data_IF_134925121640
#
_entry.id   IF_134925121640
#
_cell.length_a   1.000
_cell.length_b   1.000
_cell.length_c   1.000
_cell.angle_alpha   90.00
_cell.angle_beta   90.00
_cell.angle_gamma   90.00
#
_symmetry.space_group_name_H-M   'P 1'
#
loop_
_entity.id
_entity.type
_entity.pdbx_description
1 polymer ?
#
# COMPACT_ATOMS: atom_id res chain seq x y z
N UNK A 1 -15.18 26.52 9.63
CA UNK A 1 -14.48 25.66 8.82
C UNK A 1 -14.84 24.15 9.12
N UNK A 2 -14.54 24.15 9.88
CA UNK A 2 -14.92 22.56 10.99
C UNK A 2 -16.30 21.94 10.70
N UNK A 3 -17.01 22.46 9.94
CA UNK A 3 -18.58 22.56 9.15
C UNK A 3 -18.50 21.81 7.94
N UNK A 4 -17.74 22.98 7.18
CA UNK A 4 -17.29 22.57 5.76
C UNK A 4 -16.54 20.87 5.69
N UNK A 5 -15.52 20.44 6.74
CA UNK A 5 -14.87 19.43 6.85
C UNK A 5 -16.04 18.12 6.67
N UNK A 6 -16.77 18.65 8.38
CA UNK A 6 -17.78 17.31 8.24
C UNK A 6 -18.27 17.11 7.38
N UNK A 7 -19.19 18.36 6.27
CA UNK A 7 -20.23 17.54 5.22
C UNK A 7 -18.99 16.89 4.28
N UNK A 8 -17.85 17.87 3.63
CA UNK A 8 -17.37 16.66 3.19
C UNK A 8 -17.07 15.35 3.20
N UNK A 9 -17.24 15.07 4.29
CA UNK A 9 -16.69 13.96 5.16
C UNK A 9 -17.79 12.79 4.91
N UNK A 10 -19.69 13.30 5.33
CA UNK A 10 -20.70 13.01 4.74
C UNK A 10 -21.05 13.10 3.71
N UNK A 11 -20.51 13.05 2.50
CA UNK A 11 -20.71 13.28 1.24
C UNK A 11 -20.64 12.01 0.79
N UNK A 12 -21.52 11.81 -0.15
CA UNK A 12 -21.18 10.16 -0.95
C UNK A 12 -20.36 9.77 -1.50
N UNK A 13 -19.59 9.99 -2.34
CA UNK A 13 -18.11 9.84 -2.36
C UNK A 13 -17.23 9.90 -1.85
N UNK A 14 -16.92 10.43 -0.62
CA UNK A 14 -16.09 10.65 0.55
C UNK A 14 -16.41 9.46 1.56
N UNK A 15 -17.80 8.74 1.46
CA UNK A 15 -18.33 7.63 2.17
C UNK A 15 -18.12 6.66 1.67
N UNK A 16 -18.17 6.67 0.17
CA UNK A 16 -17.51 5.42 -0.59
C UNK A 16 -15.90 4.98 -0.35
N UNK A 17 -15.23 5.99 -0.51
CA UNK A 17 -13.75 6.08 -0.36
C UNK A 17 -13.54 5.47 1.45
N UNK A 18 -14.14 5.80 2.22
CA UNK A 18 -14.30 5.68 3.92
C UNK A 18 -14.69 3.70 3.18
N UNK A 19 -15.61 3.56 3.07
CA UNK A 19 -16.30 2.51 2.92
C UNK A 19 -15.32 1.47 2.19
N UNK A 20 -14.16 1.21 0.84
CA UNK A 20 -13.45 1.15 0.28
C UNK A 20 -12.34 0.72 0.86
N UNK A 21 -11.96 1.74 1.70
CA UNK A 21 -10.74 1.72 2.57
C UNK A 21 -10.61 0.91 3.91
N UNK A 22 -11.76 0.61 4.90
CA UNK A 22 -12.40 0.11 5.37
C UNK A 22 -12.07 -1.36 4.97
N UNK A 23 -12.76 -1.64 3.97
CA UNK A 23 -12.91 -3.46 3.31
C UNK A 23 -11.66 -3.54 2.82
N UNK A 24 -10.64 -2.46 2.61
CA UNK A 24 -8.58 -2.66 2.04
C UNK A 24 -8.30 -3.25 3.69
N UNK A 25 -8.71 -2.50 4.84
CA UNK A 25 -7.79 -2.78 5.88
C UNK A 25 -8.16 -4.31 6.59
N UNK A 26 -9.80 -4.66 6.43
CA UNK A 26 -10.26 -5.81 6.82
C UNK A 26 -9.89 -7.27 5.86
N UNK A 27 -9.92 -6.54 4.55
CA UNK A 27 -9.46 -7.91 3.53
C UNK A 27 -8.06 -8.22 4.03
N UNK A 28 -6.65 -6.79 4.40
CA UNK A 28 -6.08 -7.30 4.36
C UNK A 28 -5.39 -8.19 5.89
N UNK A 29 -6.00 -7.91 6.65
CA UNK A 29 -6.48 -8.44 8.23
C UNK A 29 -6.89 -10.54 7.64
N UNK A 30 -7.82 -10.46 6.64
CA UNK A 30 -8.34 -11.50 6.52
C UNK A 30 -7.62 -12.43 5.49
N UNK A 31 -6.80 -11.75 4.77
CA UNK A 31 -5.13 -12.55 4.36
C UNK A 31 -3.94 -11.93 5.22
N UNK A 32 -4.23 -12.18 6.87
CA UNK A 32 -2.48 -12.23 7.17
C UNK A 32 -1.60 -11.39 7.21
N UNK A 33 -2.04 -9.89 6.52
CA UNK A 33 -1.38 -9.11 5.88
C UNK A 33 -0.82 -7.46 7.02
N UNK A 34 -1.78 -7.86 8.06
CA UNK A 34 -1.84 -6.84 9.41
C UNK A 34 -0.50 -6.78 10.07
N UNK A 35 -0.22 -6.57 10.76
CA UNK A 35 0.91 -6.18 11.91
C UNK A 35 0.78 -5.28 13.30
N UNK A 36 -0.43 -6.29 14.34
CA UNK A 36 -1.29 -5.79 15.47
C UNK A 36 -1.85 -4.60 15.05
N UNK A 37 -1.95 -3.33 15.63
CA UNK A 37 -1.83 -2.43 15.65
C UNK A 37 -1.71 -0.98 14.88
N UNK A 38 -0.37 -1.71 14.12
CA UNK A 38 0.70 -0.90 13.12
C UNK A 38 0.57 -0.94 11.98
N UNK A 39 0.64 -0.54 10.96
CA UNK A 39 0.68 0.04 9.44
C UNK A 39 0.04 0.52 9.06
N UNK A 40 -0.44 1.17 7.86
CA UNK A 40 -1.23 2.30 7.26
C UNK A 40 -1.95 2.24 6.06
N UNK A 41 -3.28 2.48 5.81
CA UNK A 41 -3.24 2.70 4.65
C UNK A 41 -4.53 3.66 4.01
N UNK A 42 -3.66 4.69 2.99
CA UNK A 42 -4.56 5.84 2.73
C UNK A 42 -5.17 6.28 1.55
N UNK A 43 -6.24 6.89 1.21
CA UNK A 43 -6.29 7.49 -0.18
C UNK A 43 -6.70 8.71 -0.18
N UNK A 44 -6.36 9.66 -0.79
CA UNK A 44 -5.86 10.95 -1.22
C UNK A 44 -7.76 11.31 -1.84
N UNK A 45 -8.26 12.38 -1.46
CA UNK A 45 -9.59 13.40 -2.14
C UNK A 45 -9.32 13.31 -3.38
N UNK A 46 -10.14 12.82 -4.46
CA UNK A 46 -10.05 13.85 -5.97
C UNK A 46 -10.96 14.76 -6.16
N UNK A 47 -10.19 15.76 -5.21
CA UNK A 47 -10.91 17.02 -5.13
C UNK A 47 -9.48 18.05 -5.11
N UNK A 48 -8.34 17.58 -5.50
CA UNK A 48 -7.27 18.55 -5.16
C UNK A 48 -6.37 19.70 -4.00
N UNK A 49 -7.61 19.21 -2.90
CA UNK A 49 -7.51 19.84 -1.71
C UNK A 49 -5.61 19.28 -1.20
N UNK A 50 -5.21 17.93 -1.20
CA UNK A 50 -4.49 17.34 -0.35
C UNK A 50 -5.31 17.13 0.90
N UNK A 51 -6.22 16.97 1.04
CA UNK A 51 -6.99 16.00 1.93
C UNK A 51 -6.98 14.69 1.83
N UNK A 52 -6.87 13.68 2.63
CA UNK A 52 -6.88 12.34 2.40
C UNK A 52 -7.33 11.76 3.86
N UNK A 53 -7.63 10.60 3.69
CA UNK A 53 -8.36 9.44 4.28
C UNK A 53 -7.15 8.36 4.96
N UNK A 54 -7.71 8.24 6.57
CA UNK A 54 -6.48 7.42 6.86
C UNK A 54 -6.98 6.54 7.95
N UNK A 55 -6.77 5.05 7.90
CA UNK A 55 -7.26 4.23 9.16
C UNK A 55 -6.96 4.82 10.80
N UNK A 56 -7.69 4.31 11.89
CA UNK A 56 -7.92 4.82 12.93
C UNK A 56 -6.65 4.30 13.66
N UNK A 57 -6.29 5.35 14.65
CA UNK A 57 -4.98 4.69 15.25
C UNK A 57 -5.65 3.79 16.47
N UNK A 58 -4.97 2.47 17.00
CA UNK A 58 -5.23 1.79 18.46
C UNK A 58 -6.29 0.69 17.81
N UNK A 59 -7.29 0.48 16.73
CA UNK A 59 -7.71 -0.92 16.49
C UNK A 59 -7.27 -1.53 15.39
N UNK A 60 -7.48 -3.26 15.52
CA UNK A 60 -7.10 -3.91 14.76
C UNK A 60 -7.65 -3.33 13.53
N UNK A 61 -7.40 -3.88 12.29
CA UNK A 61 -7.69 -3.80 10.72
C UNK A 61 -9.04 -4.59 10.96
N UNK A 62 -9.48 -5.27 11.44
CA UNK A 62 -10.26 -5.92 11.48
C UNK A 62 -11.72 -5.60 11.98
N UNK A 63 -11.48 -4.62 12.91
CA UNK A 63 -12.12 -3.66 13.15
C UNK A 63 -12.96 -2.44 13.22
N UNK A 64 -11.82 -2.54 11.60
CA UNK A 64 -12.09 -1.05 11.27
C UNK A 64 -13.50 -0.59 10.34
N UNK A 65 -14.19 0.24 11.11
CA UNK A 65 -15.41 0.19 9.84
C UNK A 65 -15.41 1.43 8.91
N UNK A 66 -16.26 1.77 7.88
CA UNK A 66 -16.13 2.96 7.26
C UNK A 66 -16.12 4.52 8.52
N UNK A 67 -17.09 4.10 9.46
CA UNK A 67 -16.92 5.54 10.13
C UNK A 67 -15.97 5.50 11.21
N UNK A 68 -14.79 4.69 11.15
CA UNK A 68 -13.99 4.61 11.77
C UNK A 68 -12.56 5.50 11.31
N UNK A 69 -12.78 5.34 9.83
CA UNK A 69 -12.49 6.41 8.89
C UNK A 69 -11.87 7.94 9.67
N UNK A 70 -10.50 8.39 9.27
CA UNK A 70 -10.37 9.58 9.49
C UNK A 70 -9.75 10.38 8.54
N UNK A 71 -10.39 11.60 8.42
CA UNK A 71 -9.82 12.50 7.73
C UNK A 71 -8.29 13.43 7.92
N UNK A 72 -7.67 13.47 7.61
CA UNK A 72 -6.91 14.17 8.10
C UNK A 72 -5.95 15.36 6.76
N UNK A 73 -5.59 16.42 6.65
CA UNK A 73 -4.71 17.39 6.04
C UNK A 73 -2.75 17.02 5.35
N UNK A 74 -2.67 16.87 4.89
CA UNK A 74 -1.09 16.72 4.73
C UNK A 74 -0.08 17.37 5.79
N UNK A 75 -0.30 18.11 6.76
CA UNK A 75 -0.27 18.41 8.26
C UNK A 75 -0.59 17.29 9.24
N UNK A 76 -1.36 16.18 9.31
CA UNK A 76 -1.32 15.60 9.75
C UNK A 76 -2.48 16.07 11.37
N UNK A 77 -3.06 17.23 11.06
CA UNK A 77 -4.35 17.27 11.70
C UNK A 77 -5.19 16.58 10.85
N UNK A 78 -6.54 16.10 12.48
CA UNK A 78 -7.39 15.59 11.81
C UNK A 78 -8.76 16.75 11.84
N UNK A 79 -9.11 16.36 10.59
CA UNK A 79 -10.35 17.24 10.10
C UNK A 79 -11.89 16.65 10.44
N UNK A 80 -12.02 15.21 10.10
CA UNK A 80 -12.91 15.20 10.43
C UNK A 80 -12.90 13.31 10.82
N UNK A 81 -13.53 12.91 11.58
CA UNK A 81 -14.00 11.80 12.21
C UNK A 81 -13.81 11.64 13.60
N UNK A 82 -13.79 10.31 14.39
CA UNK A 82 -13.91 9.90 15.59
C UNK A 82 -12.56 9.80 16.20
N UNK A 83 -11.37 8.85 15.96
CA UNK A 83 -10.38 8.43 16.26
C UNK A 83 -9.53 9.28 16.07
N UNK A 84 -8.30 9.32 16.79
CA UNK A 84 -7.11 10.21 16.73
C UNK A 84 -6.29 9.43 15.68
N UNK A 85 -5.16 9.77 14.88
CA UNK A 85 -4.16 9.28 14.18
C UNK A 85 -2.92 9.10 14.61
N UNK A 86 -2.32 7.88 13.88
CA UNK A 86 -0.78 8.33 14.34
C UNK A 86 -0.23 8.96 13.56
N UNK A 87 0.78 9.58 14.41
CA UNK A 87 1.49 10.65 13.65
C UNK A 87 2.91 9.74 12.41
N UNK A 88 2.81 8.61 12.89
CA UNK A 88 3.76 8.08 12.13
C UNK A 88 3.56 7.86 10.34
N UNK A 89 2.23 7.68 10.65
CA UNK A 89 1.48 7.77 9.20
C UNK A 89 1.68 8.44 8.77
N UNK A 90 2.16 9.59 8.96
CA UNK A 90 2.16 10.92 8.15
C UNK A 90 3.55 11.32 7.71
N UNK A 91 4.13 10.74 8.36
CA UNK A 91 5.77 11.06 7.41
C UNK A 91 5.65 10.63 6.16
N UNK A 92 5.13 9.40 5.68
CA UNK A 92 5.49 8.47 5.18
C UNK A 92 3.96 8.91 3.77
N UNK A 93 2.75 8.79 4.14
CA UNK A 93 2.04 8.80 3.79
C UNK A 93 1.53 10.47 2.30
N UNK A 94 1.67 11.42 3.54
CA UNK A 94 1.71 13.03 2.66
C UNK A 94 3.06 12.94 2.04
N UNK A 95 4.08 12.49 2.37
CA UNK A 95 5.06 12.70 1.31
C UNK A 95 5.26 11.92 -0.20
N UNK A 96 4.48 10.72 -0.39
CA UNK A 96 4.15 9.63 -1.57
C UNK A 96 2.91 10.79 -1.86
N UNK A 97 1.91 11.38 -1.86
CA UNK A 97 0.83 12.02 -1.85
C UNK A 97 1.08 12.77 -2.91
N UNK A 98 2.54 13.84 -1.83
CA UNK A 98 2.41 14.91 -2.67
C UNK A 98 3.36 15.23 -3.57
N UNK A 99 4.66 13.92 -3.03
CA UNK A 99 5.52 14.32 -4.18
C UNK A 99 5.38 13.28 -5.35
N UNK A 100 4.74 11.63 -5.08
CA UNK A 100 5.10 10.75 -5.67
C UNK A 100 3.56 11.15 -6.76
N UNK A 101 2.63 11.27 -6.22
CA UNK A 101 1.01 11.87 -6.66
C UNK A 101 0.83 10.72 -6.75
N UNK A 102 0.41 9.75 -5.68
CA UNK A 102 -0.01 8.56 -5.72
C UNK A 102 -1.40 9.21 -4.82
N UNK A 103 -2.55 8.35 -5.15
CA UNK A 103 -3.98 8.59 -4.75
C UNK A 103 -3.94 7.25 -3.65
N UNK A 104 -3.57 6.55 -3.80
CA UNK A 104 -3.68 5.37 -3.14
C UNK A 104 -2.44 4.86 -2.49
N UNK A 105 -2.18 4.70 -1.24
CA UNK A 105 -0.69 4.23 -0.63
C UNK A 105 -1.07 3.51 0.54
N UNK A 106 -0.37 2.44 0.46
CA UNK A 106 -0.82 0.61 1.59
C UNK A 106 0.63 0.62 1.75
N UNK A 107 1.12 0.95 3.23
CA UNK A 107 1.95 0.29 3.91
C UNK A 107 1.93 -0.76 4.60
N UNK A 108 2.52 -2.00 4.73
CA UNK A 108 2.62 -3.21 5.37
C UNK A 108 3.98 -3.77 5.61
N UNK A 109 3.74 -4.81 6.94
CA UNK A 109 5.06 -5.21 7.31
C UNK A 109 4.73 -6.50 6.82
N UNK A 110 3.82 -7.32 5.94
CA UNK A 110 3.48 -8.01 5.89
C UNK A 110 4.49 -9.60 5.76
N UNK A 111 4.45 -10.50 6.16
CA UNK A 111 6.01 -11.43 6.26
C UNK A 111 6.49 -11.88 5.28
N UNK A 112 6.11 -12.09 3.78
CA UNK A 112 7.09 -12.74 2.89
C UNK A 112 7.98 -11.20 2.18
N UNK A 113 6.95 -10.40 1.98
CA UNK A 113 7.40 -9.09 1.26
C UNK A 113 8.71 -8.17 2.32
N UNK A 114 8.54 -8.48 3.80
CA UNK A 114 9.39 -7.62 4.75
C UNK A 114 10.80 -8.89 4.59
N UNK A 115 10.44 -10.10 4.78
CA UNK A 115 11.71 -10.84 4.79
C UNK A 115 12.44 -10.59 3.13
N UNK A 116 11.74 -10.42 2.49
CA UNK A 116 13.03 -10.23 1.36
C UNK A 116 13.53 -8.57 1.86
N UNK A 117 13.27 -7.69 2.40
CA UNK A 117 13.73 -6.10 2.41
C UNK A 117 15.05 -6.92 3.66
N UNK A 118 15.35 -8.13 4.26
CA UNK A 118 16.14 -8.25 5.02
C UNK A 118 17.49 -9.00 4.58
N UNK A 119 17.11 -9.54 3.04
CA UNK A 119 18.69 -10.06 2.03
C UNK A 119 19.07 -8.84 1.65
N UNK A 120 20.63 -9.05 1.26
CA UNK A 120 21.34 -8.32 -0.22
C UNK A 120 20.76 -7.98 -0.98
N UNK A 121 19.49 -8.43 -1.69
CA UNK A 121 18.45 -8.22 -2.77
C UNK A 121 17.60 -7.19 -2.05
N UNK A 122 17.10 -6.80 -1.28
CA UNK A 122 16.44 -6.08 -0.45
C UNK A 122 15.24 -5.84 -1.48
N UNK A 123 14.55 -7.12 -2.17
CA UNK A 123 13.35 -7.08 -2.86
C UNK A 123 12.75 -8.10 -3.15
N UNK A 124 11.79 -7.78 -4.40
CA UNK A 124 11.27 -9.36 -5.40
C UNK A 124 12.34 -9.36 -6.61
N UNK A 125 12.29 -10.94 -6.44
CA UNK A 125 13.11 -10.60 -8.14
C UNK A 125 11.68 -11.14 -9.40
N UNK A 126 11.47 -10.21 -10.10
CA UNK A 126 10.44 -9.79 -10.68
C UNK A 126 10.67 -10.45 -11.92
N UNK A 127 11.56 -11.78 -12.20
CA UNK A 127 11.47 -12.66 -13.09
C UNK A 127 11.56 -14.57 -12.51
N UNK A 128 11.33 -14.32 -11.57
CA UNK A 128 11.24 -15.46 -11.11
C UNK A 128 9.65 -16.59 -11.44
N UNK A 129 8.57 -15.90 -11.37
CA UNK A 129 7.09 -16.14 -11.69
C UNK A 129 6.41 -15.47 -11.90
N UNK A 130 5.45 -15.73 -12.51
CA UNK A 130 4.08 -15.08 -13.77
C UNK A 130 3.83 -13.66 -12.57
N UNK A 131 3.29 -14.24 -11.42
CA UNK A 131 2.92 -13.05 -10.10
C UNK A 131 3.86 -12.01 -10.16
N UNK A 132 5.01 -12.34 -9.88
CA UNK A 132 6.10 -11.52 -9.55
C UNK A 132 6.54 -10.58 -11.25
N UNK A 133 6.22 -11.19 -12.46
CA UNK A 133 6.55 -10.33 -13.45
C UNK A 133 5.73 -9.14 -13.58
N UNK A 134 4.37 -8.99 -12.64
CA UNK A 134 3.20 -8.24 -12.60
C UNK A 134 3.94 -6.83 -12.19
N UNK A 135 5.24 -6.82 -11.33
CA UNK A 135 5.80 -6.03 -11.42
C UNK A 135 7.29 -5.61 -11.65
N UNK A 136 7.58 -6.01 -12.84
CA UNK A 136 8.38 -5.98 -13.30
C UNK A 136 8.66 -4.36 -14.11
N UNK A 137 9.94 -3.83 -13.70
CA UNK A 137 9.86 -2.25 -14.02
C UNK A 137 9.04 -1.52 -13.33
N UNK A 138 8.33 -1.83 -12.16
CA UNK A 138 6.96 -1.00 -11.44
C UNK A 138 7.68 -0.78 -9.80
N UNK A 139 9.13 -1.74 -9.80
CA UNK A 139 9.36 -1.55 -8.19
C UNK A 139 10.24 -0.75 -8.13
N UNK A 140 10.72 -0.10 -7.03
CA UNK A 140 12.07 0.50 -6.29
C UNK A 140 12.19 0.32 -5.03
N UNK A 141 13.59 -0.19 -4.82
CA UNK A 141 14.18 -0.55 -3.63
C UNK A 141 14.46 1.05 -3.20
N UNK A 142 14.18 1.01 -1.39
CA UNK A 142 14.95 2.27 -0.75
C UNK A 142 15.89 1.37 0.07
N UNK A 143 17.47 1.07 -0.19
CA UNK A 143 18.29 0.82 0.58
C UNK A 143 18.64 1.17 1.75
N UNK A 144 18.01 2.75 2.53
CA UNK A 144 18.76 2.58 3.22
C UNK A 144 17.63 2.84 4.67
N UNK A 145 17.75 2.42 6.06
CA UNK A 145 16.77 2.56 7.25
C UNK A 145 17.50 3.41 7.92
N UNK A 146 16.41 4.31 8.50
CA UNK A 146 16.86 5.32 9.27
C UNK A 146 16.32 5.27 10.50
N UNK A 147 15.89 3.37 11.31
CA UNK A 147 15.09 3.93 12.29
C UNK A 147 13.98 3.99 11.88
N UNK A 148 12.79 4.75 13.22
CA UNK A 148 11.64 4.99 13.06
C UNK A 148 11.76 6.13 11.78
N UNK A 149 10.27 6.29 11.32
CA UNK A 149 10.35 7.16 10.71
C UNK A 149 9.42 8.31 11.77
N UNK A 150 10.08 9.20 12.19
CA UNK A 150 10.07 9.95 12.97
C UNK A 150 10.01 11.60 12.83
N UNK A 151 10.55 11.99 11.07
CA UNK A 151 10.30 12.80 10.47
C UNK A 151 10.56 13.08 8.73
N UNK A 152 9.82 14.25 8.35
CA UNK A 152 9.42 14.15 6.99
C UNK A 152 10.50 13.83 5.92
N UNK A 153 11.76 13.76 6.43
CA UNK A 153 12.86 13.60 5.46
C UNK A 153 12.31 12.24 5.49
N UNK A 154 12.21 11.17 6.07
CA UNK A 154 12.67 9.44 5.16
C UNK A 154 11.56 9.49 4.24
N UNK A 155 9.91 10.37 4.68
CA UNK A 155 8.86 10.06 3.50
C UNK A 155 9.30 10.67 2.09
N UNK A 156 10.17 11.82 2.51
CA UNK A 156 10.63 12.55 1.17
C UNK A 156 11.39 11.54 0.56
N UNK A 157 12.36 10.74 1.03
CA UNK A 157 13.20 10.27 0.78
C UNK A 157 12.70 8.63 -0.26
N UNK A 158 11.86 8.47 0.72
CA UNK A 158 11.20 6.94 0.08
C UNK A 158 10.24 7.43 -1.30
N UNK A 159 9.77 8.55 -1.43
CA UNK A 159 9.01 9.54 -2.11
C UNK A 159 9.58 9.87 -3.17
N UNK A 160 10.56 10.06 -3.12
CA UNK A 160 12.07 10.41 -4.52
C UNK A 160 12.22 8.80 -4.87
N UNK A 161 12.56 7.52 -3.97
CA UNK A 161 13.24 7.01 -4.71
C UNK A 161 12.20 5.89 -5.15
N UNK A 162 10.88 5.95 -5.27
CA UNK A 162 9.88 5.72 -6.14
C UNK A 162 10.28 5.89 -7.18
N UNK A 163 10.52 6.89 -7.65
CA UNK A 163 10.41 7.47 -9.22
C UNK A 163 8.98 7.25 -9.86
N UNK A 164 9.23 6.85 -10.86
CA UNK A 164 7.95 6.29 -11.95
C UNK A 164 7.25 4.62 -11.11
N UNK A 165 7.83 4.03 -9.90
CA UNK A 165 7.46 3.09 -9.33
C UNK A 165 5.99 3.23 -8.83
N UNK A 166 5.40 1.91 -8.65
CA UNK A 166 4.18 1.96 -7.80
C UNK A 166 4.61 1.07 -6.53
N UNK A 167 5.49 0.43 -6.32
CA UNK A 167 6.07 -0.47 -5.29
C UNK A 167 7.31 0.39 -5.48
N UNK A 168 7.70 0.32 -3.56
CA UNK A 168 8.95 0.61 -2.56
C UNK A 168 8.96 -0.91 -1.46
N UNK A 169 10.24 -1.19 -2.20
CA UNK A 169 10.59 -2.63 -1.03
C UNK A 169 11.92 -1.41 0.51
N UNK A 170 11.38 -1.35 1.40
CA UNK A 170 12.39 -0.29 2.33
C UNK A 170 12.87 -1.61 3.31
N UNK A 171 14.29 -1.47 3.29
CA UNK A 171 15.02 -1.90 3.60
C UNK A 171 14.82 -2.47 5.64
N UNK A 172 14.84 -3.29 5.85
CA UNK A 172 14.79 -3.61 7.32
C UNK A 172 13.25 -3.22 7.73
N UNK A 173 11.78 -2.74 6.95
CA UNK A 173 10.89 -2.32 7.43
C UNK A 173 9.90 -3.04 7.08
N UNK A 174 9.48 -2.89 5.61
CA UNK A 174 8.25 -3.19 4.88
C UNK A 174 8.30 -2.94 3.51
N UNK A 175 6.88 -2.45 2.86
CA UNK A 175 6.76 -2.14 1.52
C UNK A 175 5.50 -1.14 1.58
N UNK A 176 5.63 -0.54 0.70
CA UNK A 176 4.46 0.98 0.32
C UNK A 176 3.89 0.16 -1.22
N UNK A 177 2.86 -0.17 -1.67
CA UNK A 177 2.43 -0.52 -2.46
C UNK A 177 1.22 0.96 -2.90
N UNK A 178 1.19 1.48 -4.30
CA UNK A 178 0.54 2.35 -4.71
C UNK A 178 -1.02 2.09 -5.62
N UNK A 179 -1.54 2.91 -6.10
CA UNK A 179 -2.52 2.60 -7.14
C UNK A 179 -3.09 4.01 -7.41
N UNK A 180 -3.97 3.97 -8.25
CA UNK A 180 -4.67 5.26 -8.92
C UNK A 180 -5.99 4.60 -8.27
N UNK A 181 -6.67 3.68 -7.37
CA UNK A 181 -7.62 3.59 -7.02
C UNK A 181 -7.72 2.09 -5.63
N UNK A 182 -8.05 2.21 -4.75
CA UNK A 182 -8.15 1.27 -3.70
C UNK A 182 -7.98 -0.06 -4.08
N UNK A 183 -9.09 -0.19 -5.29
CA UNK A 183 -8.82 -2.40 -5.53
C UNK A 183 -7.85 -2.44 -6.19
N UNK A 184 -6.85 -1.57 -7.41
CA UNK A 184 -6.14 -1.27 -7.94
C UNK A 184 -4.78 -2.08 -6.78
N UNK A 185 -5.00 -0.49 -6.11
CA UNK A 185 -3.31 -0.93 -4.87
C UNK A 185 -3.46 -2.10 -4.18
N UNK A 186 -4.63 -2.39 -3.69
CA UNK A 186 -4.84 -3.59 -3.16
C UNK A 186 -5.17 -4.95 -3.87
N UNK A 187 -4.96 -5.15 -4.78
CA UNK A 187 -4.98 -6.19 -5.74
C UNK A 187 -3.30 -6.78 -5.94
N UNK A 188 -2.80 -5.30 -5.82
CA UNK A 188 -1.34 -5.25 -6.09
C UNK A 188 -0.58 -5.62 -4.47
N UNK A 189 -1.35 -5.11 -3.73
CA UNK A 189 -0.38 -5.58 -2.38
C UNK A 189 -0.92 -6.72 -2.22
N UNK A 190 -1.78 -7.47 -2.44
CA UNK A 190 -2.22 -9.07 -2.09
C UNK A 190 -1.77 -9.81 -3.20
N UNK A 191 -1.08 -9.12 -4.35
CA UNK A 191 -0.23 -10.49 -5.31
C UNK A 191 1.11 -10.42 -5.42
N UNK A 192 1.77 -9.00 -4.56
CA UNK A 192 2.88 -8.67 -4.24
C UNK A 192 3.27 -9.86 -3.53
N UNK A 193 2.83 -9.90 -1.87
CA UNK A 193 2.87 -10.89 -0.86
C UNK A 193 2.55 -12.16 -1.66
N UNK A 194 2.21 -12.78 -2.23
CA UNK A 194 1.73 -13.74 -3.10
C UNK A 194 2.83 -14.43 -3.80
N UNK A 195 3.74 -13.38 -4.54
CA UNK A 195 4.85 -13.61 -4.96
C UNK A 195 6.01 -13.27 -4.35
N UNK A 196 6.08 -12.57 -3.23
CA UNK A 196 7.76 -13.05 -2.42
C UNK A 196 7.20 -14.07 -1.71
N UNK A 197 6.11 -14.39 -1.27
CA UNK A 197 5.64 -15.99 -0.71
C UNK A 197 6.43 -17.13 -1.76
N UNK A 198 6.22 -17.33 -2.53
CA UNK A 198 6.57 -17.75 -3.21
C UNK A 198 8.13 -18.11 -3.77
N UNK A 199 8.87 -17.10 -4.00
CA UNK A 199 10.08 -16.77 -4.07
C UNK A 199 10.87 -17.47 -2.56
N UNK A 200 10.19 -16.62 -1.36
CA UNK A 200 10.96 -17.53 -0.32
C UNK A 200 10.73 -18.94 -0.11
N UNK A 201 9.77 -19.61 -0.32
CA UNK A 201 9.51 -20.83 -0.58
C UNK A 201 10.20 -21.92 -1.48
N UNK A 202 11.00 -20.72 -2.60
CA UNK A 202 11.59 -21.25 -3.63
C UNK A 202 13.26 -21.06 -3.03
N UNK A 203 13.22 -20.41 -2.55
CA UNK A 203 14.82 -20.26 -1.80
C UNK A 203 15.38 -21.08 -0.92
N UNK A 204 14.06 -21.51 0.19
CA UNK A 204 14.42 -22.29 1.09
C UNK A 204 14.73 -23.72 0.71
N UNK A 205 14.22 -24.21 -0.33
CA UNK A 205 14.55 -25.25 -1.03
C UNK A 205 16.13 -25.66 -1.28
N UNK A 206 17.11 -24.01 -1.14
CA UNK A 206 18.30 -24.67 -0.95
C UNK A 206 18.71 -25.02 -2.29
N UNK A 207 17.77 -25.10 -3.77
CA UNK A 207 18.16 -25.15 -4.92
C UNK A 207 18.69 -23.51 -5.50
N UNK A 208 19.34 -23.89 -6.96
CA UNK A 208 19.45 -22.48 -7.35
C UNK A 208 18.45 -22.31 -8.06
N UNK A 209 17.71 -20.88 -8.39
CA UNK A 209 16.30 -20.23 -9.12
C UNK A 209 16.81 -20.25 -10.58
N UNK A 210 15.58 -20.13 -10.94
CA UNK A 210 15.65 -20.48 -12.79
C UNK A 210 15.46 -19.04 -12.91
N UNK A 211 15.73 -17.70 -13.18
CA UNK A 211 14.73 -16.94 -13.91
C UNK A 211 14.78 -16.72 -15.32
N UNK A 212 13.23 -16.12 -15.65
CA UNK A 212 12.86 -15.82 -17.49
C UNK A 212 13.72 -14.71 -17.65
N UNK A 213 14.03 -14.49 -18.88
CA UNK A 213 14.54 -13.61 -19.70
C UNK A 213 13.62 -12.08 -19.13
N UNK A 214 14.39 -11.22 -18.66
CA UNK A 214 13.76 -9.76 -18.79
C UNK A 214 13.09 -9.33 -19.32
N UNK A 215 12.95 -9.71 -20.99
CA UNK A 215 12.41 -8.86 -21.87
C UNK A 215 10.76 -9.87 -21.80
N UNK A 216 10.40 -11.22 -21.68
CA UNK A 216 9.77 -11.52 -21.38
C UNK A 216 8.85 -11.24 -20.04
N UNK A 217 9.33 -11.15 -18.68
CA UNK A 217 9.23 -10.26 -17.73
C UNK A 217 8.18 -9.25 -18.08
N UNK A 218 8.87 -8.40 -18.54
CA UNK A 218 8.27 -7.14 -19.41
C UNK A 218 6.92 -6.61 -20.18
N UNK A 219 7.03 -8.36 -20.86
CA UNK A 219 5.45 -8.21 -21.75
C UNK A 219 4.72 -8.88 -20.84
N UNK A 220 5.09 -9.72 -19.82
CA UNK A 220 4.31 -10.01 -19.19
C UNK A 220 3.23 -9.05 -17.85
N UNK A 221 4.01 -7.94 -17.58
CA UNK A 221 3.70 -7.16 -16.83
C UNK A 221 3.16 -6.12 -17.91
N UNK A 222 3.28 -6.14 -19.18
CA UNK A 222 2.06 -4.96 -20.01
C UNK A 222 1.05 -6.10 -20.13
N UNK A 223 0.64 -7.26 -20.31
CA UNK A 223 -0.13 -7.99 -20.80
C UNK A 223 -0.71 -7.90 -19.24
N UNK A 224 -0.61 -7.57 -17.76
CA UNK A 224 -1.05 -7.61 -16.84
C UNK A 224 -1.80 -6.15 -16.15
N UNK A 225 -0.41 -5.11 -16.87
CA UNK A 225 -1.45 -3.65 -16.86
C UNK A 225 -2.85 -3.34 -17.86
N UNK A 226 -2.65 -4.18 -18.95
CA UNK A 226 -3.46 -3.72 -19.83
C UNK A 226 -4.83 -4.66 -19.51
N UNK A 227 -5.05 -5.25 -18.22
CA UNK A 227 -6.14 -6.29 -17.85
C UNK A 227 -6.43 -5.93 -16.69
N UNK A 228 -6.88 -4.74 -16.35
CA UNK A 228 -7.58 -4.53 -14.97
C UNK A 228 -8.95 -4.72 -14.24
N UNK A 229 -9.81 -5.53 -15.32
CA UNK A 229 -11.02 -5.51 -14.57
C UNK A 229 -11.47 -7.07 -13.44
N UNK A 230 -10.31 -7.88 -13.40
CA UNK A 230 -9.92 -9.19 -12.47
C UNK A 230 -9.53 -8.29 -11.09
N UNK A 231 -8.98 -7.18 -11.01
CA UNK A 231 -8.63 -6.42 -9.87
C UNK A 231 -10.17 -5.69 -9.45
N UNK A 232 -10.92 -5.37 -9.55
CA UNK A 232 -11.92 -5.13 -9.64
C UNK A 232 -13.05 -6.07 -8.97
N UNK A 233 -12.74 -7.17 -10.24
CA UNK A 233 -13.66 -8.08 -9.57
C UNK A 233 -13.00 -8.72 -8.21
N UNK A 234 -11.86 -8.50 -7.68
CA UNK A 234 -11.52 -9.62 -7.06
C UNK A 234 -12.22 -8.79 -5.56
N UNK A 235 -11.68 -7.12 -5.50
CA UNK A 235 -11.79 -6.06 -4.67
C UNK A 235 -13.31 -6.23 -4.35
N UNK A 236 -14.73 -6.38 -5.47
CA UNK A 236 -15.98 -6.93 -5.18
C UNK A 236 -16.22 -8.05 -4.38
N UNK A 237 -15.38 -9.32 -4.93
CA UNK A 237 -15.77 -10.46 -4.45
C UNK A 237 -15.50 -10.36 -2.29
N UNK A 238 -14.15 -9.03 -2.27
CA UNK A 238 -13.76 -9.30 -0.74
C UNK A 238 -15.27 -8.49 -0.55
N UNK A 239 -15.96 -7.42 -1.16
CA UNK A 239 -16.84 -7.04 -0.22
C UNK A 239 -18.34 -7.69 0.28
N UNK A 240 -17.99 -8.62 -0.63
CA UNK A 240 -19.09 -9.67 -0.27
C UNK A 240 -19.04 -11.16 0.83
N UNK A 241 -17.35 -11.09 1.30
CA UNK A 241 -16.76 -11.83 1.90
C UNK A 241 -16.50 -11.52 2.98
N UNK A 242 -15.85 -10.04 3.58
CA UNK A 242 -15.50 -9.40 4.47
C UNK A 242 -16.05 -8.33 5.41
#
# INVERSE_FOLDING_TARGET
MTDRHAQDFASAPVAGLRADLALALRAAAHHGLAEGVCNHFSVELPDASGRFLLNPRGLLWREVGADDIVMVDHQGQALAGRHPVEPTAMFIHAAIHRIARQPCVLHTHMPFATALTLTSDRALDTTLSQTAMRFHGRLAVDGRYNGLALDASEGERIARAMGSADVVFLANHGVVVCGPRMAHAYDDLYYLERACQAQVLAQSTGRPLAPVDAALAARVAAQTLGERLQSALFFEALRRTV
#
